data_IF_185734596040
#
_entry.id   IF_185734596040
#
_cell.length_a   1.000
_cell.length_b   1.000
_cell.length_c   1.000
_cell.angle_alpha   90.00
_cell.angle_beta   90.00
_cell.angle_gamma   90.00
#
_symmetry.space_group_name_H-M   'P 1'
#
loop_
_entity.id
_entity.type
_entity.pdbx_description
1 polymer ?
#
# COMPACT_ATOMS: atom_id res chain seq x y z
N UNK A 1 30.03 21.35 2.25
CA UNK A 1 29.06 20.63 1.35
C UNK A 1 28.71 19.64 2.15
N UNK A 2 28.47 19.00 3.31
CA UNK A 2 27.36 18.52 4.11
C UNK A 2 26.49 19.60 5.08
N UNK A 3 27.10 20.32 5.63
CA UNK A 3 26.71 21.67 6.27
C UNK A 3 25.31 22.44 5.55
N UNK A 4 25.73 22.27 4.11
CA UNK A 4 24.31 22.94 3.58
C UNK A 4 23.29 22.45 3.22
N UNK A 5 23.48 20.46 3.63
CA UNK A 5 22.25 19.77 3.37
C UNK A 5 20.85 20.22 4.55
N UNK A 6 20.36 20.44 4.15
CA UNK A 6 19.22 20.86 5.05
C UNK A 6 17.91 19.63 4.71
N UNK A 7 16.96 19.67 5.41
CA UNK A 7 15.71 18.96 5.57
C UNK A 7 15.07 18.90 4.37
N UNK A 8 15.14 19.94 3.60
CA UNK A 8 14.12 19.78 2.16
C UNK A 8 15.25 19.16 0.88
N UNK A 9 16.30 19.21 0.74
CA UNK A 9 17.00 18.59 0.59
C UNK A 9 17.07 16.98 0.61
N UNK A 10 16.55 16.83 1.92
CA UNK A 10 16.65 15.38 2.13
C UNK A 10 15.14 14.49 1.72
N UNK A 11 14.21 15.48 1.72
CA UNK A 11 12.86 15.13 1.04
C UNK A 11 12.79 15.32 -0.48
N UNK A 12 13.75 15.68 -1.09
CA UNK A 12 13.56 16.07 -2.25
C UNK A 12 14.31 14.82 -3.26
N UNK A 13 15.50 14.72 -2.63
CA UNK A 13 16.20 13.11 -2.28
C UNK A 13 15.45 11.63 -2.55
N UNK A 14 15.07 12.22 -1.44
CA UNK A 14 13.88 10.64 -0.95
C UNK A 14 12.42 10.72 -2.31
N UNK A 15 12.03 11.88 -2.36
CA UNK A 15 11.18 11.61 -3.53
C UNK A 15 11.40 11.13 -4.71
N UNK A 16 12.95 12.05 -5.25
CA UNK A 16 13.36 11.59 -6.33
C UNK A 16 14.14 10.24 -6.62
N UNK A 17 14.55 9.58 -5.44
CA UNK A 17 15.19 8.20 -5.54
C UNK A 17 13.39 7.74 -5.36
N UNK A 18 12.84 7.71 -4.95
CA UNK A 18 11.54 6.92 -4.91
C UNK A 18 10.22 7.28 -6.37
N UNK A 19 10.86 8.17 -7.06
CA UNK A 19 10.22 8.41 -8.44
C UNK A 19 11.18 7.69 -9.48
N UNK A 20 12.85 7.39 -9.02
CA UNK A 20 13.59 6.50 -9.71
C UNK A 20 13.55 4.91 -10.06
N UNK A 21 12.67 4.62 -8.90
CA UNK A 21 12.37 3.27 -8.90
C UNK A 21 11.35 2.94 -9.45
N UNK A 22 11.60 1.62 -10.43
CA UNK A 22 10.88 1.11 -11.32
C UNK A 22 9.80 0.38 -10.70
N UNK A 23 8.59 0.25 -11.06
CA UNK A 23 7.82 -0.57 -10.63
C UNK A 23 7.86 -2.16 -10.28
N UNK A 24 8.90 -2.71 -11.73
CA UNK A 24 9.12 -4.20 -12.06
C UNK A 24 10.43 -4.59 -10.75
N UNK A 25 11.11 -3.48 -10.08
CA UNK A 25 11.98 -3.52 -9.00
C UNK A 25 11.25 -4.11 -8.26
N UNK A 26 10.17 -2.79 -7.41
CA UNK A 26 9.04 -3.32 -6.52
C UNK A 26 8.48 -4.37 -6.68
N UNK A 27 7.98 -4.87 -7.60
CA UNK A 27 7.49 -6.06 -7.95
C UNK A 27 8.58 -7.22 -7.40
N UNK A 28 9.68 -6.85 -7.88
CA UNK A 28 10.57 -8.32 -7.75
C UNK A 28 11.19 -8.60 -6.23
N UNK A 29 11.12 -7.59 -5.68
CA UNK A 29 11.09 -7.17 -4.04
C UNK A 29 9.88 -7.99 -3.26
N UNK A 30 8.87 -7.75 -3.83
CA UNK A 30 7.44 -8.01 -3.20
C UNK A 30 7.32 -9.99 -3.62
N UNK A 31 7.60 -10.17 -4.95
CA UNK A 31 7.22 -11.38 -5.38
C UNK A 31 7.79 -12.78 -4.26
N UNK A 32 8.64 -12.85 -3.28
CA UNK A 32 9.50 -13.41 -2.52
C UNK A 32 9.04 -13.42 -1.17
N UNK A 33 8.40 -11.93 -0.59
CA UNK A 33 7.63 -11.67 0.41
C UNK A 33 5.92 -11.84 0.65
N UNK A 34 5.23 -11.27 -0.56
CA UNK A 34 3.51 -11.67 -0.71
C UNK A 34 3.64 -10.97 -2.47
N UNK A 35 3.39 -12.41 -2.84
CA UNK A 35 2.84 -12.88 -4.28
C UNK A 35 1.65 -12.03 -3.89
N UNK A 36 0.64 -11.77 -3.83
CA UNK A 36 -0.42 -11.61 -3.94
C UNK A 36 -0.57 -9.99 -4.30
N UNK A 37 0.47 -8.93 -3.90
CA UNK A 37 0.40 -7.79 -3.81
C UNK A 37 1.51 -7.68 -5.29
N UNK A 38 1.53 -8.53 -6.29
CA UNK A 38 2.83 -8.87 -6.91
C UNK A 38 1.80 -8.60 -8.43
N UNK A 39 1.42 -7.41 -8.67
CA UNK A 39 0.66 -7.31 -10.11
C UNK A 39 1.38 -7.01 -11.28
N UNK A 40 1.41 -7.12 -12.64
CA UNK A 40 1.47 -7.26 -14.19
C UNK A 40 1.06 -5.95 -14.57
N UNK A 41 0.28 -4.96 -13.50
CA UNK A 41 -0.18 -3.90 -14.53
C UNK A 41 0.71 -2.95 -14.75
N UNK A 42 0.45 -3.10 -16.30
CA UNK A 42 0.95 -1.93 -17.64
C UNK A 42 0.94 -0.46 -17.49
N UNK A 43 -0.10 -0.29 -16.53
CA UNK A 43 -1.05 0.81 -16.71
C UNK A 43 -2.46 1.14 -17.64
N UNK A 44 -3.25 1.51 -17.70
CA UNK A 44 -4.29 1.44 -18.30
C UNK A 44 -4.11 2.14 -19.88
N UNK A 45 -4.70 1.31 -20.89
CA UNK A 45 -4.19 2.27 -22.45
C UNK A 45 -4.54 4.03 -22.41
N UNK A 46 -4.03 4.46 -22.78
CA UNK A 46 -4.00 5.80 -23.51
C UNK A 46 -5.42 6.21 -23.45
N UNK A 47 -5.85 7.14 -23.03
CA UNK A 47 -7.28 7.37 -22.95
C UNK A 47 -7.60 7.48 -24.60
N UNK A 48 -7.00 8.63 -25.63
CA UNK A 48 -7.45 8.50 -27.15
C UNK A 48 -8.03 7.12 -27.60
N UNK A 49 -7.19 5.77 -26.90
CA UNK A 49 -7.96 5.13 -27.86
C UNK A 49 -8.67 4.27 -26.95
N UNK A 50 -9.32 4.71 -25.73
CA UNK A 50 -10.54 3.90 -25.15
C UNK A 50 -11.67 5.22 -25.52
N UNK A 51 -11.31 6.74 -25.24
CA UNK A 51 -12.09 7.56 -26.50
C UNK A 51 -12.48 6.72 -27.93
N UNK A 52 -11.75 6.41 -28.70
CA UNK A 52 -12.19 6.25 -30.14
C UNK A 52 -13.14 5.06 -30.03
N UNK A 53 -12.65 3.84 -29.15
CA UNK A 53 -13.20 2.53 -28.73
C UNK A 53 -14.88 3.38 -28.44
N UNK A 54 -14.95 3.86 -27.23
CA UNK A 54 -16.36 4.33 -26.77
C UNK A 54 -17.17 4.37 -27.88
N UNK A 55 -16.68 5.53 -28.61
CA UNK A 55 -17.16 6.44 -29.97
C UNK A 55 -17.57 5.62 -30.91
N UNK A 56 -16.93 4.19 -31.22
CA UNK A 56 -17.12 3.10 -32.16
C UNK A 56 -18.27 2.49 -31.33
N UNK A 57 -17.92 1.84 -30.61
CA UNK A 57 -19.25 1.30 -30.16
C UNK A 57 -20.30 1.97 -29.77
N UNK A 58 -20.57 3.01 -29.31
CA UNK A 58 -21.79 3.59 -29.33
C UNK A 58 -22.29 3.85 -30.68
N UNK A 59 -21.50 4.03 -31.71
CA UNK A 59 -21.92 4.52 -32.80
C UNK A 59 -22.81 2.92 -33.83
N UNK A 60 -21.98 1.99 -33.16
CA UNK A 60 -22.63 0.33 -33.81
C UNK A 60 -23.67 0.09 -33.04
N UNK A 61 -24.07 0.68 -31.71
CA UNK A 61 -25.15 0.15 -30.74
C UNK A 61 -26.23 1.00 -31.76
N UNK A 62 -26.69 2.08 -31.94
CA UNK A 62 -27.43 3.02 -32.77
C UNK A 62 -27.88 3.71 -31.83
N UNK A 63 -29.22 4.27 -32.08
CA UNK A 63 -30.16 5.27 -31.60
C UNK A 63 -29.81 6.69 -31.46
N UNK A 64 -30.61 7.36 -31.15
CA UNK A 64 -30.66 8.76 -31.19
C UNK A 64 -29.50 9.19 -29.85
N UNK A 65 -29.20 10.05 -29.99
CA UNK A 65 -27.60 10.47 -29.06
C UNK A 65 -26.38 9.40 -28.92
N UNK A 66 -26.89 8.57 -29.14
CA UNK A 66 -25.32 7.39 -29.39
C UNK A 66 -24.75 7.82 -31.05
N UNK A 67 -25.44 7.87 -31.72
CA UNK A 67 -25.13 8.07 -33.41
C UNK A 67 -24.13 9.29 -33.30
N UNK A 68 -24.25 10.74 -32.65
CA UNK A 68 -23.95 11.73 -32.81
C UNK A 68 -22.95 12.00 -31.50
N UNK A 69 -22.59 11.21 -31.52
CA UNK A 69 -21.61 11.01 -30.04
C UNK A 69 -20.25 11.49 -30.28
N UNK A 70 -19.69 12.79 -29.64
CA UNK A 70 -18.53 13.02 -30.39
C UNK A 70 -17.42 12.44 -29.54
N UNK A 71 -15.72 12.50 -30.28
CA UNK A 71 -15.04 12.18 -28.92
C UNK A 71 -14.84 13.13 -27.60
N UNK A 72 -14.76 14.53 -28.37
CA UNK A 72 -14.35 15.49 -27.15
C UNK A 72 -15.74 15.75 -26.11
N UNK A 73 -16.88 14.98 -26.20
CA UNK A 73 -17.58 14.68 -24.90
C UNK A 73 -17.31 13.77 -24.34
N UNK A 74 -16.96 12.27 -24.82
CA UNK A 74 -16.21 11.96 -23.65
C UNK A 74 -14.70 11.40 -23.27
N UNK A 75 -14.14 12.93 -23.49
CA UNK A 75 -12.72 13.19 -23.31
C UNK A 75 -13.44 14.27 -21.67
N UNK A 76 -14.03 15.29 -22.31
CA UNK A 76 -15.06 15.86 -21.05
C UNK A 76 -15.29 15.33 -20.03
N UNK A 77 -16.04 13.73 -20.06
CA UNK A 77 -16.96 13.44 -19.30
C UNK A 77 -15.67 12.55 -18.20
N UNK A 78 -14.68 12.26 -18.60
CA UNK A 78 -13.48 11.71 -18.36
C UNK A 78 -12.81 12.21 -17.23
N UNK A 79 -12.42 13.74 -17.68
CA UNK A 79 -11.54 15.01 -16.97
C UNK A 79 -12.80 15.26 -16.30
N UNK A 80 -13.85 15.36 -16.29
CA UNK A 80 -14.15 15.70 -15.19
C UNK A 80 -15.03 14.35 -14.04
N UNK A 81 -14.34 13.75 -14.73
CA UNK A 81 -14.37 12.64 -13.07
C UNK A 81 -12.77 12.19 -13.06
N UNK A 82 -12.22 13.17 -13.33
CA UNK A 82 -10.55 12.60 -12.71
C UNK A 82 -10.43 12.77 -11.35
N UNK A 83 -11.26 13.05 -10.91
CA UNK A 83 -11.19 13.45 -9.41
C UNK A 83 -10.29 12.31 -8.42
N UNK A 84 -9.31 12.71 -8.01
CA UNK A 84 -8.77 11.67 -7.11
C UNK A 84 -9.58 11.08 -6.24
N UNK A 85 -9.55 10.07 -5.53
CA UNK A 85 -10.36 9.41 -4.65
C UNK A 85 -9.93 10.33 -3.44
N UNK A 86 -10.62 10.37 -2.78
CA UNK A 86 -10.56 10.16 -0.98
C UNK A 86 -10.16 9.31 -0.27
N UNK A 87 -9.76 9.93 0.53
CA UNK A 87 -9.40 8.41 1.17
C UNK A 87 -10.32 7.24 1.79
N UNK A 88 -11.48 8.18 2.29
CA UNK A 88 -12.82 7.79 2.72
C UNK A 88 -13.15 6.97 1.45
N UNK A 89 -13.44 7.22 0.10
CA UNK A 89 -13.84 6.89 -0.63
C UNK A 89 -12.72 5.52 -1.70
N UNK A 90 -11.67 5.08 -1.38
CA UNK A 90 -10.90 4.51 -1.50
C UNK A 90 -11.06 3.20 -0.18
N UNK A 91 -11.22 3.74 1.06
CA UNK A 91 -12.11 2.76 1.82
C UNK A 91 -13.00 2.01 1.92
N UNK A 92 -14.28 2.61 1.17
CA UNK A 92 -15.31 2.34 0.64
C UNK A 92 -15.39 1.39 -0.50
N UNK A 93 -14.68 1.62 -1.46
CA UNK A 93 -14.32 0.92 -2.28
C UNK A 93 -13.38 -0.57 -1.98
N UNK A 94 -12.65 -0.29 -1.23
CA UNK A 94 -11.86 -1.73 -1.19
C UNK A 94 -12.87 -3.06 -0.20
N UNK A 95 -13.85 -2.35 0.99
CA UNK A 95 -14.86 -3.11 1.62
C UNK A 95 -15.75 -3.27 1.05
N UNK A 96 -15.94 -2.70 -0.07
CA UNK A 96 -17.51 -3.40 -1.25
C UNK A 96 -16.95 -4.44 -1.81
N UNK A 97 -15.66 -4.40 -2.54
CA UNK A 97 -14.82 -5.56 -2.63
C UNK A 97 -14.90 -6.82 -2.38
N UNK A 98 -14.70 -6.76 -0.57
CA UNK A 98 -14.61 -7.95 0.32
C UNK A 98 -15.78 -8.43 0.71
N UNK A 99 -16.89 -7.69 0.71
CA UNK A 99 -17.79 -8.39 0.97
C UNK A 99 -18.41 -9.22 0.36
N UNK A 100 -18.15 -9.66 -1.11
CA UNK A 100 -18.60 -10.70 -1.85
C UNK A 100 -17.94 -11.72 -1.70
N UNK A 101 -16.81 -11.99 -1.09
CA UNK A 101 -15.88 -13.59 -0.78
C UNK A 101 -16.24 -13.42 0.50
N UNK A 102 -17.98 -14.10 0.58
CA UNK A 102 -18.40 -15.78 2.05
C UNK A 102 -17.71 -16.43 1.09
N UNK A 103 -16.03 -16.99 0.85
CA UNK A 103 -15.82 -18.22 0.60
C UNK A 103 -15.56 -18.76 2.59
N UNK A 104 -16.48 -19.92 2.80
CA UNK A 104 -16.72 -20.83 3.65
C UNK A 104 -15.42 -21.44 4.05
N UNK A 105 -13.93 -20.95 4.44
CA UNK A 105 -12.65 -21.60 4.41
C UNK A 105 -12.84 -21.79 6.58
N UNK A 106 -13.18 -22.77 6.70
CA UNK A 106 -12.74 -23.13 8.03
C UNK A 106 -11.50 -23.60 7.90
N UNK A 107 -10.07 -22.16 7.95
CA UNK A 107 -9.08 -22.09 8.22
C UNK A 107 -8.96 -22.02 9.88
N UNK A 108 -8.42 -22.98 10.95
CA UNK A 108 -7.99 -22.95 11.98
C UNK A 108 -7.00 -21.68 11.95
N UNK A 109 -7.79 -20.55 12.95
CA UNK A 109 -6.79 -19.35 13.12
C UNK A 109 -5.38 -19.69 13.59
N UNK A 110 -4.40 -19.19 12.83
CA UNK A 110 -3.43 -19.30 12.87
C UNK A 110 -2.90 -18.86 14.41
N UNK A 111 -2.05 -18.91 15.24
CA UNK A 111 -1.52 -17.94 16.56
C UNK A 111 -1.81 -16.80 16.72
N UNK A 112 -3.23 -16.01 16.98
CA UNK A 112 -2.97 -14.76 16.59
C UNK A 112 -2.27 -14.21 18.18
N UNK A 113 -1.58 -12.86 17.61
CA UNK A 113 -1.13 -12.28 18.80
C UNK A 113 -2.39 -11.13 19.47
N UNK A 114 -2.39 -11.22 20.40
CA UNK A 114 -3.59 -10.41 21.23
C UNK A 114 -3.08 -9.39 21.90
N UNK A 115 -3.21 -8.56 22.41
CA UNK A 115 -3.25 -7.69 23.69
C UNK A 115 -2.77 -8.18 24.74
N UNK A 116 -3.97 -9.39 25.03
CA UNK A 116 -3.52 -10.13 26.74
C UNK A 116 -2.12 -10.68 26.76
N UNK A 117 -1.70 -11.26 25.04
CA UNK A 117 -0.74 -12.36 24.85
C UNK A 117 0.36 -11.56 24.78
N UNK A 118 0.40 -10.44 24.09
CA UNK A 118 1.25 -8.99 24.66
C UNK A 118 1.83 -8.83 26.21
N UNK A 119 0.36 -8.89 27.14
CA UNK A 119 0.85 -8.17 28.53
C UNK A 119 1.45 -9.28 28.85
N UNK A 120 0.90 -10.43 28.83
CA UNK A 120 1.61 -11.36 29.77
C UNK A 120 3.36 -11.90 29.63
N UNK A 121 3.71 -11.76 28.03
CA UNK A 121 5.16 -11.60 28.18
C UNK A 121 5.88 -10.38 28.30
N UNK A 122 5.10 -9.14 28.47
CA UNK A 122 5.70 -8.15 29.31
C UNK A 122 5.72 -8.17 30.41
N UNK A 123 4.94 -8.72 30.84
CA UNK A 123 4.74 -9.15 32.77
C UNK A 123 6.21 -10.51 32.86
N UNK A 124 5.81 -10.91 31.90
CA UNK A 124 7.04 -12.12 32.48
C UNK A 124 8.94 -11.50 32.27
N UNK A 125 8.87 -10.74 30.88
CA UNK A 125 10.08 -9.86 31.19
C UNK A 125 10.59 -9.22 32.27
N UNK A 126 9.46 -8.12 32.73
CA UNK A 126 9.67 -6.90 33.49
C UNK A 126 10.02 -8.19 34.79
N UNK A 127 9.35 -9.22 35.38
CA UNK A 127 9.98 -10.26 36.04
C UNK A 127 11.07 -10.48 36.25
N UNK A 128 11.56 -11.55 35.11
CA UNK A 128 12.90 -11.55 34.48
C UNK A 128 13.82 -10.53 34.66
N UNK A 129 13.47 -9.70 34.68
CA UNK A 129 14.54 -8.92 34.80
C UNK A 129 14.83 -7.87 35.94
N UNK A 130 13.41 -8.12 37.05
CA UNK A 130 13.43 -7.66 38.85
C UNK A 130 14.32 -9.08 38.97
N UNK A 131 14.47 -10.22 38.64
CA UNK A 131 15.11 -11.11 39.16
C UNK A 131 16.68 -11.09 39.08
N UNK A 132 16.52 -10.61 37.88
CA UNK A 132 18.38 -9.96 37.21
C UNK A 132 19.16 -9.57 38.37
N UNK A 133 18.29 -8.01 38.32
CA UNK A 133 18.38 -6.75 39.36
C UNK A 133 18.68 -7.44 40.69
N UNK A 134 18.05 -8.41 41.41
CA UNK A 134 18.32 -8.84 42.44
C UNK A 134 19.49 -9.13 42.71
N UNK A 135 19.98 -10.48 41.67
CA UNK A 135 21.06 -11.62 41.84
C UNK A 135 22.60 -10.79 41.14
N UNK A 136 22.32 -10.15 40.41
CA UNK A 136 23.21 -9.01 40.20
C UNK A 136 23.13 -7.50 40.25
N UNK A 137 23.13 -6.71 41.03
CA UNK A 137 22.61 -5.20 40.96
C UNK A 137 23.93 -4.77 40.48
N UNK A 138 24.78 -5.59 39.54
CA UNK A 138 26.00 -4.40 39.04
C UNK A 138 26.12 -4.88 37.68
N UNK A 139 25.13 -5.39 37.39
CA UNK A 139 25.05 -5.99 35.66
C UNK A 139 26.03 -4.86 34.53
N UNK A 140 25.95 -3.58 35.20
CA UNK A 140 26.40 -2.89 34.17
C UNK A 140 28.27 -2.76 34.60
N UNK A 141 28.59 -3.52 35.62
CA UNK A 141 30.32 -3.68 35.84
C UNK A 141 30.78 -4.65 35.11
N UNK A 142 29.79 -5.60 35.04
CA UNK A 142 30.17 -7.00 34.31
C UNK A 142 30.34 -6.13 32.86
N UNK A 143 29.66 -5.61 32.32
CA UNK A 143 29.90 -5.39 30.91
C UNK A 143 30.73 -4.26 30.48
N UNK A 144 31.10 -3.14 31.98
CA UNK A 144 32.36 -2.58 31.59
C UNK A 144 33.84 -3.30 31.56
N UNK A 145 33.78 -4.25 32.20
CA UNK A 145 35.21 -5.38 31.90
C UNK A 145 35.80 -5.49 31.37
N UNK A 146 35.02 -5.69 29.88
CA UNK A 146 35.14 -6.44 28.51
C UNK A 146 35.46 -5.52 27.26
N UNK A 147 36.05 -4.03 27.79
CA UNK A 147 36.30 -3.12 27.10
C UNK A 147 37.93 -2.94 27.08
#
# INVERSE_FOLDING_TARGET
>A
CWKSFNIANCITYIKQAMDAIKPETVNACWRNLWKDCVNDFKGFPTIDKEVECIVQVARQVGGDGFVDILEEEIEELIEGHRETLTNEELEELIKSSTEDEDDDNEQEEPATWTLHKFSEVFQAAKHLNDLISEYDPSMERSLKNHT
#
